data_IF_389405601556
#
_entry.id   IF_389405601556
#
_cell.length_a   1.000
_cell.length_b   1.000
_cell.length_c   1.000
_cell.angle_alpha   90.00
_cell.angle_beta   90.00
_cell.angle_gamma   90.00
#
_symmetry.space_group_name_H-M   'P 1'
#
loop_
_entity.id
_entity.type
_entity.pdbx_description
1 polymer ?
#
# COMPACT_ATOMS: atom_id res chain seq x y z
N UNK A 1 26.17 79.56 17.92
CA UNK A 1 25.40 79.52 18.83
C UNK A 1 24.33 78.30 19.12
N UNK A 2 24.32 77.88 20.12
CA UNK A 2 23.68 76.53 20.79
C UNK A 2 23.72 75.12 19.88
N UNK A 3 24.49 74.51 20.41
CA UNK A 3 24.56 72.74 20.18
C UNK A 3 22.98 72.32 20.15
N UNK A 4 22.71 71.51 19.64
CA UNK A 4 21.75 70.52 20.23
C UNK A 4 21.96 68.60 20.06
N UNK A 5 22.56 68.21 21.03
CA UNK A 5 22.68 66.61 20.59
C UNK A 5 21.63 66.06 20.58
N UNK A 6 21.08 65.16 19.39
CA UNK A 6 20.05 63.92 19.50
C UNK A 6 21.47 62.69 19.63
N UNK A 7 21.08 61.91 20.57
CA UNK A 7 21.48 60.43 20.71
C UNK A 7 21.12 59.69 19.78
N UNK A 8 21.38 58.70 19.45
CA UNK A 8 20.41 57.55 18.44
C UNK A 8 20.52 56.34 19.41
N UNK A 9 19.36 56.17 20.01
CA UNK A 9 18.84 55.21 20.49
C UNK A 9 18.76 53.87 19.40
N UNK A 10 20.17 53.23 19.50
CA UNK A 10 20.20 51.77 18.58
C UNK A 10 18.97 51.03 19.46
N UNK A 11 18.29 50.48 19.11
CA UNK A 11 17.12 49.63 19.49
C UNK A 11 17.49 48.62 18.47
N UNK A 12 18.21 47.67 19.33
CA UNK A 12 18.67 45.99 18.70
C UNK A 12 17.21 45.31 18.44
N UNK A 13 16.35 45.23 17.67
CA UNK A 13 15.60 44.10 17.46
C UNK A 13 16.36 42.69 17.91
N UNK A 14 16.13 42.18 18.69
CA UNK A 14 16.10 40.30 19.16
C UNK A 14 15.04 40.03 18.02
N UNK A 15 15.16 39.57 16.73
CA UNK A 15 15.01 38.35 16.11
C UNK A 15 14.95 36.78 16.95
N UNK A 16 13.85 36.66 17.85
CA UNK A 16 13.88 35.07 17.94
C UNK A 16 14.19 33.79 17.15
N UNK A 17 14.89 33.56 16.58
CA UNK A 17 15.03 32.49 15.61
C UNK A 17 14.53 31.63 16.20
N UNK A 18 13.03 31.82 15.97
CA UNK A 18 11.81 30.35 15.86
C UNK A 18 12.45 29.21 14.88
N UNK A 19 13.39 28.01 15.54
CA UNK A 19 13.77 26.46 15.00
C UNK A 19 12.40 26.22 14.98
N UNK A 20 11.81 26.58 13.65
CA UNK A 20 10.88 25.73 13.50
C UNK A 20 11.43 23.69 13.49
N UNK A 21 11.31 23.11 14.58
CA UNK A 21 11.06 21.89 14.48
C UNK A 21 10.45 21.34 13.32
N UNK A 22 10.71 20.98 12.40
CA UNK A 22 10.01 19.99 11.75
C UNK A 22 9.16 18.57 12.73
N UNK A 23 7.81 18.70 13.12
CA UNK A 23 7.23 17.70 13.27
C UNK A 23 6.91 17.05 12.22
N UNK A 24 8.34 15.94 12.02
CA UNK A 24 8.06 15.19 10.99
C UNK A 24 6.77 13.72 11.84
N UNK A 25 5.55 14.19 11.87
CA UNK A 25 4.53 13.35 11.80
C UNK A 25 4.74 11.96 11.28
N UNK A 26 5.99 11.59 11.98
CA UNK A 26 5.75 9.61 11.42
C UNK A 26 4.55 9.33 11.13
N UNK A 27 3.31 9.40 10.56
CA UNK A 27 1.96 8.56 10.56
C UNK A 27 2.40 7.26 11.00
N UNK A 28 2.62 6.62 11.64
CA UNK A 28 2.11 5.17 12.02
C UNK A 28 1.24 4.93 11.65
N UNK A 29 1.06 4.71 10.15
CA UNK A 29 0.23 3.72 9.55
C UNK A 29 -0.25 3.06 11.13
N UNK A 30 -1.78 2.97 11.96
CA UNK A 30 -2.07 1.71 12.21
C UNK A 30 -2.06 0.04 11.69
N UNK A 31 -0.90 -0.23 11.69
CA UNK A 31 -1.06 -1.76 11.23
C UNK A 31 -2.56 -2.32 11.03
N UNK A 32 -3.19 -2.53 10.21
CA UNK A 32 -4.96 -3.18 10.54
C UNK A 32 -4.42 -4.82 10.19
N UNK A 33 -5.55 -5.33 10.98
CA UNK A 33 -5.22 -7.19 11.04
C UNK A 33 -5.43 -7.28 9.33
N UNK A 34 -4.48 -8.37 9.13
CA UNK A 34 -4.42 -8.41 7.40
C UNK A 34 -3.24 -8.02 6.85
N UNK A 35 -2.52 -6.88 7.48
CA UNK A 35 -1.54 -6.14 6.50
C UNK A 35 0.19 -6.75 6.72
N UNK A 36 0.32 -8.36 7.52
CA UNK A 36 1.08 -9.05 7.53
C UNK A 36 1.29 -9.88 6.86
N UNK A 37 0.95 -9.56 4.99
CA UNK A 37 1.26 -10.27 4.07
C UNK A 37 2.72 -9.89 3.51
N UNK A 38 3.75 -10.93 2.61
CA UNK A 38 4.34 -10.24 2.23
C UNK A 38 4.71 -10.89 0.55
N UNK A 39 4.88 -9.74 -0.14
CA UNK A 39 5.04 -9.96 -1.56
C UNK A 39 6.80 -10.55 -1.99
N UNK A 40 6.56 -11.73 -2.26
CA UNK A 40 8.08 -12.96 -2.41
C UNK A 40 8.26 -12.26 -3.62
N UNK A 41 7.97 -12.34 -4.54
CA UNK A 41 8.22 -12.04 -6.47
C UNK A 41 7.06 -11.03 -7.01
N UNK A 42 7.79 -10.24 -7.84
CA UNK A 42 7.34 -8.81 -8.33
C UNK A 42 7.97 -8.68 -9.50
N UNK A 43 7.59 -9.39 -11.25
CA UNK A 43 8.44 -8.93 -11.89
C UNK A 43 7.96 -9.00 -12.73
N UNK A 44 8.29 -8.13 -14.56
CA UNK A 44 7.86 -8.49 -15.51
C UNK A 44 8.72 -9.01 -16.49
N UNK A 45 8.39 -10.49 -17.04
CA UNK A 45 8.71 -11.04 -17.97
C UNK A 45 7.35 -11.03 -19.33
N UNK A 46 7.85 -10.53 -20.36
CA UNK A 46 7.49 -10.70 -21.77
C UNK A 46 6.30 -9.71 -21.82
N UNK A 47 5.58 -8.92 -20.85
CA UNK A 47 4.84 -7.60 -20.87
C UNK A 47 3.90 -7.85 -19.77
N UNK A 48 3.95 -9.54 -19.04
CA UNK A 48 3.28 -9.84 -17.96
C UNK A 48 4.19 -9.33 -17.03
N UNK A 49 3.73 -9.13 -15.71
CA UNK A 49 3.66 -8.58 -14.47
C UNK A 49 3.55 -10.35 -13.53
N UNK A 50 4.23 -10.66 -12.97
CA UNK A 50 4.15 -11.67 -12.36
C UNK A 50 4.24 -11.56 -10.66
N UNK A 51 3.16 -11.75 -9.80
CA UNK A 51 3.28 -11.37 -8.47
C UNK A 51 3.14 -12.45 -8.09
N UNK A 52 3.92 -12.53 -6.71
CA UNK A 52 3.55 -14.60 -5.89
C UNK A 52 3.39 -13.41 -4.38
N UNK A 53 2.58 -13.42 -3.98
CA UNK A 53 2.54 -13.19 -2.05
C UNK A 53 2.03 -14.44 -1.09
N UNK A 54 2.65 -14.31 -0.28
CA UNK A 54 2.21 -15.11 1.22
C UNK A 54 1.36 -13.93 2.16
N UNK A 55 0.17 -14.43 2.11
CA UNK A 55 -0.99 -13.85 2.84
C UNK A 55 -0.86 -13.96 4.05
N UNK A 56 -1.30 -13.18 4.91
CA UNK A 56 -1.44 -13.25 6.53
C UNK A 56 -1.92 -14.87 6.93
N UNK A 57 -1.06 -15.43 8.10
CA UNK A 57 -1.56 -16.32 8.69
C UNK A 57 -3.32 -16.12 9.03
N UNK A 58 -3.94 -14.80 9.38
CA UNK A 58 -5.26 -15.47 9.46
C UNK A 58 -6.21 -15.90 8.61
N UNK A 59 -5.69 -16.20 7.07
CA UNK A 59 -6.63 -16.80 6.48
C UNK A 59 -5.93 -18.00 5.75
N UNK A 60 -6.92 -18.44 5.35
CA UNK A 60 -6.72 -19.93 4.96
C UNK A 60 -5.73 -20.26 3.87
N UNK A 61 -5.52 -19.43 2.60
CA UNK A 61 -4.87 -19.05 1.28
C UNK A 61 -3.04 -19.52 1.95
N UNK A 62 -1.87 -19.74 1.66
CA UNK A 62 -0.70 -19.99 1.95
C UNK A 62 0.29 -18.96 1.08
N UNK A 63 -0.19 -18.81 0.15
CA UNK A 63 0.19 -18.07 -1.57
C UNK A 63 -0.77 -17.72 -2.25
N UNK A 64 -0.48 -16.59 -2.68
CA UNK A 64 -1.53 -15.91 -4.07
C UNK A 64 -0.42 -15.48 -5.32
N UNK A 65 -0.71 -16.37 -6.85
CA UNK A 65 -0.14 -16.08 -7.37
C UNK A 65 -0.79 -15.21 -8.46
N UNK A 66 -0.45 -14.26 -8.51
CA UNK A 66 -1.39 -13.17 -10.11
C UNK A 66 -0.29 -12.93 -10.76
N UNK A 67 -0.94 -12.94 -11.90
CA UNK A 67 -0.50 -12.18 -13.36
C UNK A 67 -1.40 -11.36 -14.24
N UNK A 68 -0.72 -10.27 -13.98
CA UNK A 68 -1.19 -8.88 -14.63
C UNK A 68 -1.12 -8.76 -16.13
N UNK A 69 -1.88 -7.89 -16.99
CA UNK A 69 -1.40 -7.48 -18.53
C UNK A 69 -1.82 -5.72 -18.09
N UNK A 70 -0.75 -5.46 -17.87
CA UNK A 70 -0.87 -3.88 -17.68
C UNK A 70 -1.75 -3.60 -16.26
N UNK A 71 -2.71 -3.08 -16.59
CA UNK A 71 -3.49 -2.53 -15.67
C UNK A 71 -4.76 -3.77 -15.59
N UNK A 72 -5.09 -4.84 -16.53
CA UNK A 72 -5.61 -5.63 -15.89
C UNK A 72 -5.20 -7.09 -15.82
N UNK A 73 -6.29 -7.64 -14.70
CA UNK A 73 -5.85 -8.92 -13.86
C UNK A 73 -6.04 -9.96 -15.00
N UNK A 74 -4.75 -10.83 -15.43
CA UNK A 74 -5.57 -11.91 -16.30
C UNK A 74 -5.45 -13.32 -15.28
N UNK A 75 -4.81 -13.42 -14.35
CA UNK A 75 -5.38 -14.32 -13.58
C UNK A 75 -4.75 -14.43 -11.75
N UNK A 76 -5.54 -15.56 -11.49
CA UNK A 76 -4.78 -15.63 -9.88
C UNK A 76 -5.79 -16.99 -9.82
N UNK A 77 -4.28 -17.47 -9.02
CA UNK A 77 -4.07 -18.42 -8.09
C UNK A 77 -3.80 -18.76 -6.61
N UNK A 78 -4.80 -19.08 -5.84
CA UNK A 78 -4.48 -19.59 -4.59
C UNK A 78 -4.23 -21.17 -4.21
N UNK A 79 -3.35 -21.04 -3.77
CA UNK A 79 -2.53 -22.51 -2.84
C UNK A 79 -3.08 -22.64 -1.46
N UNK A 80 -3.90 -23.55 -1.22
CA UNK A 80 -4.47 -24.21 -0.15
C UNK A 80 -6.01 -23.19 0.11
N UNK A 81 -6.34 -23.41 0.92
CA UNK A 81 -7.97 -22.40 1.17
C UNK A 81 -9.36 -23.33 0.64
N UNK A 82 -10.60 -22.57 0.84
CA UNK A 82 -11.81 -22.87 -0.05
C UNK A 82 -11.73 -23.22 -1.68
N UNK A 83 -11.02 -24.14 -1.96
CA UNK A 83 -11.01 -24.55 -3.48
C UNK A 83 -11.99 -23.95 -4.19
N UNK A 84 -13.47 -23.99 -4.12
CA UNK A 84 -14.43 -23.55 -4.73
C UNK A 84 -14.00 -22.39 -4.93
N UNK A 85 -14.21 -21.35 -3.64
CA UNK A 85 -14.40 -19.88 -3.40
C UNK A 85 -12.79 -19.38 -4.57
N UNK A 86 -11.92 -19.73 -4.10
CA UNK A 86 -10.55 -19.72 -4.52
C UNK A 86 -10.97 -19.88 -6.06
N UNK A 87 -11.49 -20.79 -7.23
CA UNK A 87 -11.35 -20.75 -8.00
C UNK A 87 -12.49 -19.66 -8.77
N UNK A 88 -13.55 -19.39 -7.99
CA UNK A 88 -14.59 -18.71 -8.50
C UNK A 88 -14.16 -16.92 -8.32
N UNK A 89 -13.41 -16.66 -7.68
CA UNK A 89 -13.07 -15.23 -6.91
C UNK A 89 -11.77 -14.97 -8.25
N UNK A 90 -11.30 -15.77 -9.21
CA UNK A 90 -10.00 -15.91 -9.96
C UNK A 90 -10.83 -15.70 -11.39
N UNK A 91 -12.29 -16.75 -11.42
CA UNK A 91 -12.49 -16.51 -12.52
C UNK A 91 -13.65 -14.89 -12.72
N UNK A 92 -13.83 -14.61 -11.84
CA UNK A 92 -14.96 -13.49 -11.50
C UNK A 92 -14.09 -12.27 -11.54
N UNK A 93 -12.87 -12.04 -11.13
CA UNK A 93 -12.21 -11.28 -11.70
C UNK A 93 -11.00 -11.20 -13.03
N UNK A 94 -11.10 -12.07 -13.65
CA UNK A 94 -10.32 -12.41 -14.82
C UNK A 94 -10.95 -10.84 -15.80
N UNK A 95 -9.82 -10.47 -16.40
CA UNK A 95 -10.23 -9.54 -16.99
C UNK A 95 -10.48 -8.11 -16.82
N UNK A 96 -10.72 -7.84 -15.44
CA UNK A 96 -11.01 -6.86 -14.73
C UNK A 96 -9.85 -5.84 -14.09
N UNK A 97 -10.13 -4.76 -14.32
CA UNK A 97 -8.85 -3.48 -14.19
C UNK A 97 -8.54 -3.60 -12.62
N UNK A 98 -7.28 -3.78 -12.16
CA UNK A 98 -6.52 -4.09 -10.97
C UNK A 98 -7.65 -3.07 -9.92
N UNK A 99 -7.74 -1.85 -10.09
CA UNK A 99 -8.52 -0.96 -9.49
C UNK A 99 -9.55 -1.24 -8.80
N UNK A 100 -10.45 -1.77 -9.77
CA UNK A 100 -11.96 -2.17 -9.69
C UNK A 100 -12.22 -3.63 -9.16
N UNK A 101 -10.90 -4.49 -8.97
CA UNK A 101 -10.94 -5.90 -8.15
C UNK A 101 -10.39 -5.27 -6.96
N UNK A 102 -9.51 -4.69 -6.59
CA UNK A 102 -9.08 -3.90 -5.43
C UNK A 102 -10.74 -3.54 -4.91
N UNK A 103 -11.45 -2.37 -5.34
CA UNK A 103 -12.34 -1.71 -4.65
C UNK A 103 -13.50 -2.77 -4.21
N UNK A 104 -13.75 -4.08 -4.95
CA UNK A 104 -14.59 -5.21 -5.27
C UNK A 104 -14.22 -6.09 -3.59
N UNK A 105 -13.03 -6.44 -3.59
CA UNK A 105 -12.42 -7.44 -2.49
C UNK A 105 -12.08 -6.65 -1.24
N UNK A 106 -11.55 -5.72 -1.35
CA UNK A 106 -10.72 -4.87 -0.06
C UNK A 106 -12.09 -4.79 0.93
N UNK A 107 -12.19 -5.19 2.10
CA UNK A 107 -12.33 -5.26 3.36
C UNK A 107 -13.59 -6.17 3.71
N UNK A 108 -13.42 -7.46 3.09
CA UNK A 108 -14.39 -8.48 2.94
C UNK A 108 -13.80 -9.39 4.14
N UNK A 109 -14.58 -9.58 5.21
CA UNK A 109 -14.23 -9.93 6.21
C UNK A 109 -14.84 -11.71 6.42
N UNK A 110 -13.70 -12.63 6.47
CA UNK A 110 -13.93 -13.96 6.99
C UNK A 110 -14.20 -14.43 8.49
N UNK A 111 -15.62 -14.86 8.95
CA UNK A 111 -15.68 -15.38 10.66
C UNK A 111 -15.36 -14.25 11.25
N UNK A 112 -15.30 -12.74 11.38
CA UNK A 112 -14.61 -12.26 12.44
C UNK A 112 -12.96 -11.39 12.59
N UNK A 113 -12.50 -12.29 11.33
CA UNK A 113 -11.10 -12.39 10.93
C UNK A 113 -10.41 -11.50 11.25
N UNK A 114 -11.12 -9.98 10.58
CA UNK A 114 -10.29 -8.45 10.02
C UNK A 114 -10.17 -8.82 8.91
N UNK A 115 -9.94 -10.14 8.37
CA UNK A 115 -9.46 -9.96 6.59
C UNK A 115 -9.87 -11.07 5.85
N UNK A 116 -9.53 -11.04 4.77
CA UNK A 116 -9.92 -12.74 4.04
C UNK A 116 -9.01 -12.80 2.72
N UNK A 117 -8.95 -14.09 2.41
CA UNK A 117 -8.60 -14.45 1.20
C UNK A 117 -8.76 -13.44 -0.21
N UNK A 118 -9.77 -13.26 -0.33
CA UNK A 118 -10.30 -11.97 -1.14
C UNK A 118 -9.64 -10.79 -0.75
N UNK A 119 -9.62 -10.05 0.56
CA UNK A 119 -8.79 -8.94 0.99
C UNK A 119 -7.80 -8.85 1.11
N UNK A 120 -6.95 -10.40 1.41
CA UNK A 120 -5.54 -10.23 1.13
C UNK A 120 -5.48 -10.08 -0.36
N UNK A 121 -6.08 -10.54 -1.25
CA UNK A 121 -5.48 -10.75 -2.83
C UNK A 121 -5.78 -8.81 -3.37
N UNK A 122 -6.72 -8.04 -2.71
CA UNK A 122 -6.98 -6.43 -2.96
C UNK A 122 -5.42 -6.02 -1.76
N UNK A 123 -5.35 -5.69 -0.70
CA UNK A 123 -4.03 -5.96 -0.18
C UNK A 123 -2.83 -5.89 -1.16
N UNK A 124 -2.34 -7.17 -1.63
CA UNK A 124 -1.01 -7.43 -2.12
C UNK A 124 -1.10 -6.60 -3.66
N UNK A 125 -2.64 -6.31 -4.10
CA UNK A 125 -2.53 -5.88 -5.63
C UNK A 125 -2.13 -4.30 -5.32
N UNK A 126 -3.28 -3.89 -4.04
CA UNK A 126 -2.33 -2.33 -3.56
C UNK A 126 -1.32 -2.07 -2.99
N UNK A 127 -0.45 -2.64 -2.53
CA UNK A 127 0.44 -3.14 -2.44
C UNK A 127 2.06 -2.97 -3.70
N UNK A 128 1.76 -4.04 -4.86
CA UNK A 128 2.03 -3.70 -5.92
C UNK A 128 1.79 -3.12 -6.94
N UNK A 129 0.51 -2.26 -6.86
CA UNK A 129 0.70 -0.97 -7.33
C UNK A 129 1.22 0.00 -6.93
N UNK A 130 2.03 0.03 -6.19
CA UNK A 130 2.96 1.27 -4.98
C UNK A 130 4.17 0.79 -5.20
N UNK A 131 4.48 0.15 -5.73
CA UNK A 131 5.79 -0.73 -6.41
C UNK A 131 6.87 -0.91 -7.67
N UNK A 132 7.81 -0.49 -7.96
CA UNK A 132 8.21 -0.85 -9.56
C UNK A 132 8.55 -2.41 -9.67
N UNK A 133 8.08 -2.80 -10.41
CA UNK A 133 8.56 -4.55 -10.66
C UNK A 133 10.02 -4.57 -10.98
N UNK A 134 10.13 -5.82 -10.89
CA UNK A 134 11.78 -6.02 -11.43
C UNK A 134 11.46 -6.24 -12.73
N UNK A 135 12.18 -5.84 -14.10
CA UNK A 135 12.08 -5.92 -15.70
C UNK A 135 13.30 -7.19 -15.88
N UNK A 136 12.75 -8.34 -16.50
CA UNK A 136 13.67 -9.55 -16.65
C UNK A 136 13.45 -9.64 -18.35
#
# INVERSE_FOLDING_TARGET
MMMSFFAAISILAFVPSICAAGDDEVKTEKKMAGDDFNIVRDEVIDGIRYITAAPSSLVCSVRIDIHLKGDVVDSVVYTRGCNGNAKGIGALIRGMKVDEAISRLKGIDCAGRGTSCPDQLARVLEAAMKREPAVK
#
